data_IF_585290190101
#
_entry.id   IF_585290190101
#
_cell.length_a   1.000
_cell.length_b   1.000
_cell.length_c   1.000
_cell.angle_alpha   90.00
_cell.angle_beta   90.00
_cell.angle_gamma   90.00
#
_symmetry.space_group_name_H-M   'P 1'
#
loop_
_entity.id
_entity.type
_entity.pdbx_description
1 polymer ?
#
# COMPACT_ATOMS: atom_id res chain seq x y z
N UNK A 1 -24.73 -71.22 -27.01
CA UNK A 1 -23.75 -70.26 -26.16
C UNK A 1 -23.93 -68.88 -26.74
N UNK A 2 -24.30 -68.60 -28.16
CA UNK A 2 -24.11 -66.91 -28.23
C UNK A 2 -24.75 -66.25 -28.44
N UNK A 3 -26.29 -66.82 -27.92
CA UNK A 3 -27.25 -65.64 -27.58
C UNK A 3 -27.05 -65.11 -26.06
N UNK A 4 -27.30 -66.16 -25.41
CA UNK A 4 -26.63 -65.64 -23.52
C UNK A 4 -25.89 -64.80 -23.79
N UNK A 5 -24.32 -64.78 -24.30
CA UNK A 5 -23.17 -63.89 -24.16
C UNK A 5 -23.86 -62.29 -24.49
N UNK A 6 -24.66 -62.31 -25.45
CA UNK A 6 -24.78 -60.79 -26.57
C UNK A 6 -26.12 -60.37 -25.24
N UNK A 7 -26.81 -61.16 -24.41
CA UNK A 7 -27.93 -60.40 -23.64
C UNK A 7 -27.28 -59.92 -22.07
N UNK A 8 -25.96 -60.68 -21.86
CA UNK A 8 -25.53 -59.95 -20.66
C UNK A 8 -24.72 -58.91 -21.23
N UNK A 9 -24.57 -58.91 -22.56
CA UNK A 9 -23.38 -57.53 -22.80
C UNK A 9 -24.43 -56.18 -23.08
N UNK A 10 -25.53 -56.45 -23.41
CA UNK A 10 -26.59 -55.19 -23.68
C UNK A 10 -26.64 -55.09 -22.50
N UNK A 11 -27.13 -56.13 -21.12
CA UNK A 11 -27.53 -55.20 -20.06
C UNK A 11 -26.19 -54.87 -19.31
N UNK A 12 -24.70 -54.99 -19.90
CA UNK A 12 -24.10 -54.18 -18.93
C UNK A 12 -23.60 -52.69 -19.19
N UNK A 13 -24.10 -52.95 -21.30
CA UNK A 13 -23.91 -51.28 -21.60
C UNK A 13 -25.05 -50.74 -21.02
N UNK A 14 -26.42 -51.16 -20.81
CA UNK A 14 -27.72 -50.37 -20.41
C UNK A 14 -27.68 -50.03 -19.09
N UNK A 15 -27.05 -50.48 -18.18
CA UNK A 15 -26.47 -50.55 -16.72
C UNK A 15 -25.23 -48.86 -16.67
N UNK A 16 -24.09 -49.16 -17.83
CA UNK A 16 -23.67 -47.87 -18.16
C UNK A 16 -24.04 -47.16 -18.08
N UNK A 17 -25.00 -46.96 -18.99
CA UNK A 17 -25.96 -45.53 -19.64
C UNK A 17 -26.92 -45.19 -18.62
N UNK A 18 -27.28 -46.34 -17.91
CA UNK A 18 -28.00 -45.53 -16.82
C UNK A 18 -27.16 -44.70 -15.64
N UNK A 19 -26.25 -45.48 -15.13
CA UNK A 19 -25.05 -45.05 -14.55
C UNK A 19 -24.78 -43.11 -15.06
N UNK A 20 -24.20 -43.51 -16.16
CA UNK A 20 -23.63 -42.18 -16.63
C UNK A 20 -25.23 -41.19 -17.01
N UNK A 21 -26.52 -41.49 -17.17
CA UNK A 21 -27.59 -40.43 -17.02
C UNK A 21 -27.66 -40.45 -16.07
N UNK A 22 -27.95 -40.61 -14.84
CA UNK A 22 -27.92 -40.32 -13.28
C UNK A 22 -26.53 -39.57 -12.78
N UNK A 23 -25.16 -39.64 -13.03
CA UNK A 23 -23.91 -38.82 -13.10
C UNK A 23 -24.60 -37.12 -13.43
N UNK A 24 -24.70 -37.53 -14.86
CA UNK A 24 -25.39 -36.37 -15.65
C UNK A 24 -26.28 -35.61 -14.85
N UNK A 25 -27.65 -36.56 -14.80
CA UNK A 25 -28.68 -35.54 -14.46
C UNK A 25 -28.60 -34.87 -12.79
N UNK A 26 -27.39 -35.96 -11.63
CA UNK A 26 -27.22 -35.44 -10.43
C UNK A 26 -25.99 -34.12 -10.61
N UNK A 27 -24.90 -33.89 -11.56
CA UNK A 27 -24.52 -33.17 -12.08
C UNK A 27 -25.14 -31.65 -12.38
N UNK A 28 -26.39 -32.23 -13.63
CA UNK A 28 -27.40 -31.07 -13.04
C UNK A 28 -27.87 -30.00 -12.54
N UNK A 29 -28.51 -31.55 -11.52
CA UNK A 29 -29.25 -30.65 -10.07
C UNK A 29 -28.40 -29.52 -9.42
N UNK A 30 -27.35 -29.51 -9.64
CA UNK A 30 -26.15 -28.51 -8.83
C UNK A 30 -26.00 -27.19 -9.50
N UNK A 31 -26.88 -27.39 -10.70
CA UNK A 31 -26.84 -26.12 -11.52
C UNK A 31 -27.94 -25.30 -10.84
N UNK A 32 -28.68 -25.48 -9.81
CA UNK A 32 -30.42 -24.92 -9.83
C UNK A 32 -29.90 -23.37 -9.12
N UNK A 33 -28.42 -23.40 -9.04
CA UNK A 33 -28.10 -21.88 -8.37
C UNK A 33 -28.18 -20.97 -9.65
N UNK A 34 -27.35 -21.03 -10.89
CA UNK A 34 -27.55 -20.37 -12.17
C UNK A 34 -28.97 -19.95 -12.88
N UNK A 35 -29.43 -20.60 -12.48
CA UNK A 35 -31.30 -20.12 -12.57
C UNK A 35 -31.69 -19.01 -12.09
N UNK A 36 -31.56 -18.49 -10.90
CA UNK A 36 -31.91 -17.56 -10.10
C UNK A 36 -31.14 -16.43 -10.34
N UNK A 37 -29.93 -16.88 -11.21
CA UNK A 37 -28.79 -15.38 -11.59
C UNK A 37 -29.37 -15.22 -12.38
N UNK A 38 -30.07 -15.42 -13.48
CA UNK A 38 -30.82 -14.85 -14.73
C UNK A 38 -31.93 -14.05 -14.77
N UNK A 39 -32.55 -14.85 -13.75
CA UNK A 39 -34.07 -14.24 -13.01
C UNK A 39 -33.36 -12.78 -12.84
N UNK A 40 -32.43 -12.32 -12.04
CA UNK A 40 -31.91 -11.90 -10.71
C UNK A 40 -31.17 -10.58 -12.35
N UNK A 41 -30.72 -11.11 -12.91
CA UNK A 41 -30.15 -10.54 -14.32
C UNK A 41 -31.15 -9.36 -15.60
N UNK A 42 -32.07 -10.16 -15.22
CA UNK A 42 -33.50 -9.71 -16.55
C UNK A 42 -34.14 -8.27 -15.51
N UNK A 43 -34.38 -8.74 -14.16
CA UNK A 43 -34.35 -7.05 -12.77
C UNK A 43 -34.17 -6.39 -13.47
N UNK A 44 -32.58 -6.49 -13.16
CA UNK A 44 -31.57 -6.03 -13.31
C UNK A 44 -31.31 -4.74 -15.08
N UNK A 45 -31.88 -5.74 -16.14
CA UNK A 45 -31.62 -4.89 -17.31
C UNK A 45 -33.01 -4.43 -17.48
N UNK A 46 -34.35 -4.87 -17.08
CA UNK A 46 -35.44 -4.08 -17.09
C UNK A 46 -35.74 -2.37 -16.17
N UNK A 47 -34.86 -2.66 -14.76
CA UNK A 47 -34.60 -1.81 -14.66
C UNK A 47 -34.12 -0.52 -14.76
N UNK A 48 -32.63 -0.86 -15.61
CA UNK A 48 -31.65 -0.13 -16.21
C UNK A 48 -32.71 0.88 -17.06
N UNK A 49 -33.49 -0.10 -18.29
CA UNK A 49 -34.21 0.20 -19.60
C UNK A 49 -35.12 1.09 -19.01
N UNK A 50 -35.74 0.98 -17.96
CA UNK A 50 -36.87 1.95 -17.61
C UNK A 50 -36.67 3.24 -17.19
N UNK A 51 -35.29 3.33 -16.15
CA UNK A 51 -34.96 3.99 -16.32
C UNK A 51 -34.19 4.98 -16.54
N UNK A 52 -33.57 4.68 -18.05
CA UNK A 52 -33.25 5.23 -19.35
C UNK A 52 -34.37 5.56 -20.12
N UNK A 53 -35.44 5.59 -20.04
CA UNK A 53 -36.57 5.49 -20.78
C UNK A 53 -37.35 6.39 -20.28
N UNK A 54 -37.67 6.50 -18.64
CA UNK A 54 -38.66 7.53 -18.26
C UNK A 54 -37.78 8.74 -17.10
N UNK A 55 -36.88 8.15 -16.55
CA UNK A 55 -35.82 9.60 -16.29
C UNK A 55 -36.27 10.96 -16.86
N UNK A 56 -36.84 11.88 -15.68
CA UNK A 56 -37.74 12.84 -16.46
C UNK A 56 -35.65 14.20 -17.01
N UNK A 57 -34.48 13.46 -16.72
CA UNK A 57 -33.56 13.85 -17.21
C UNK A 57 -32.34 13.11 -18.13
N UNK A 58 -32.76 12.97 -19.74
CA UNK A 58 -31.84 12.67 -20.32
C UNK A 58 -30.48 12.42 -20.30
N UNK A 59 -29.98 13.50 -20.17
CA UNK A 59 -28.90 13.51 -20.15
C UNK A 59 -28.19 12.85 -19.04
N UNK A 60 -28.38 12.04 -18.00
CA UNK A 60 -28.04 11.58 -16.48
C UNK A 60 -28.50 10.19 -16.67
N UNK A 61 -28.63 9.23 -17.66
CA UNK A 61 -29.13 8.36 -18.42
C UNK A 61 -28.13 7.61 -19.32
N UNK A 62 -27.07 7.83 -19.00
CA UNK A 62 -26.08 7.35 -19.84
C UNK A 62 -25.53 5.68 -19.67
N UNK A 63 -25.57 4.96 -20.18
CA UNK A 63 -25.62 3.21 -20.47
C UNK A 63 -24.20 3.47 -19.62
N UNK A 64 -23.12 3.90 -19.61
CA UNK A 64 -22.07 3.62 -19.16
C UNK A 64 -22.22 4.10 -17.94
N UNK A 65 -22.41 5.66 -17.44
CA UNK A 65 -22.83 6.30 -16.02
C UNK A 65 -23.42 5.16 -14.86
N UNK A 66 -24.59 5.00 -15.53
CA UNK A 66 -25.58 4.13 -14.87
C UNK A 66 -25.35 2.52 -14.63
N UNK A 67 -24.26 2.08 -15.18
CA UNK A 67 -23.27 0.80 -15.38
C UNK A 67 -22.42 0.79 -13.62
N UNK A 68 -21.93 1.96 -14.54
CA UNK A 68 -20.68 2.37 -13.49
C UNK A 68 -21.16 2.47 -12.38
N UNK A 69 -22.09 3.62 -11.61
CA UNK A 69 -22.85 3.32 -10.50
C UNK A 69 -23.30 2.48 -10.18
N UNK A 70 -23.73 1.25 -10.47
CA UNK A 70 -24.38 0.05 -10.29
C UNK A 70 -22.89 -0.72 -9.90
N UNK A 71 -21.92 -0.83 -10.23
CA UNK A 71 -21.14 -1.37 -9.89
C UNK A 71 -20.05 -1.03 -8.96
N UNK A 72 -20.37 0.21 -8.54
CA UNK A 72 -19.57 0.87 -7.49
C UNK A 72 -20.67 0.93 -6.03
N UNK A 73 -21.72 0.49 -6.21
CA UNK A 73 -22.91 0.01 -5.27
C UNK A 73 -22.69 -1.43 -5.22
N UNK A 74 -23.07 -2.17 -6.13
CA UNK A 74 -22.49 -3.82 -5.64
C UNK A 74 -21.60 -3.78 -5.02
N UNK A 75 -20.10 -3.44 -4.98
CA UNK A 75 -19.01 -3.29 -4.36
C UNK A 75 -19.13 -2.98 -3.27
N UNK A 76 -19.64 -1.04 -3.09
CA UNK A 76 -19.32 -1.09 -1.25
C UNK A 76 -20.35 -1.62 -0.36
N UNK A 77 -21.09 -3.04 -1.13
CA UNK A 77 -22.46 -3.80 -0.20
C UNK A 77 -21.46 -4.39 -0.16
N UNK A 78 -20.30 -5.33 -0.36
CA UNK A 78 -19.33 -6.34 0.13
C UNK A 78 -18.75 -5.79 1.76
N UNK A 79 -17.74 -4.55 1.09
CA UNK A 79 -16.67 -4.33 2.25
C UNK A 79 -16.27 -2.94 1.81
N UNK A 80 -15.69 -2.21 2.68
CA UNK A 80 -15.03 -0.91 2.59
C UNK A 80 -13.74 -0.68 1.61
N UNK A 81 -13.22 -1.77 1.26
CA UNK A 81 -12.21 -1.89 0.86
C UNK A 81 -11.90 -2.54 -0.91
N UNK A 82 -13.43 -3.31 -1.27
CA UNK A 82 -13.88 -3.68 -2.43
C UNK A 82 -14.52 -2.20 -2.96
N UNK A 83 -13.45 -2.04 -4.59
CA UNK A 83 -14.21 -0.99 -5.23
C UNK A 83 -13.90 -1.13 -6.61
N UNK A 84 -15.04 -0.34 -7.31
CA UNK A 84 -14.99 -0.30 -8.61
C UNK A 84 -14.10 0.85 -9.04
N UNK A 85 -13.17 1.07 -10.13
CA UNK A 85 -12.02 1.90 -10.37
C UNK A 85 -12.66 2.17 -12.02
N UNK A 86 -13.14 3.62 -12.07
CA UNK A 86 -12.98 3.91 -13.55
C UNK A 86 -10.83 3.81 -14.52
N UNK A 87 -11.37 3.69 -15.41
CA UNK A 87 -9.84 3.76 -16.23
C UNK A 87 -9.12 4.27 -15.83
N UNK A 88 -9.22 5.48 -15.40
CA UNK A 88 -8.76 6.71 -14.83
C UNK A 88 -7.73 6.27 -13.48
N UNK A 89 -8.66 6.08 -12.68
CA UNK A 89 -8.27 5.94 -11.52
C UNK A 89 -7.64 4.25 -11.13
N UNK A 90 -8.26 3.75 -12.53
CA UNK A 90 -7.04 2.26 -12.51
C UNK A 90 -5.68 2.57 -12.67
N UNK A 91 -5.42 3.56 -13.90
CA UNK A 91 -4.16 3.68 -14.38
C UNK A 91 -3.48 5.10 -13.20
N UNK A 92 -4.40 5.71 -12.38
CA UNK A 92 -3.61 6.26 -11.04
C UNK A 92 -3.22 4.94 -10.24
N UNK A 93 -3.66 4.47 -9.73
CA UNK A 93 -3.46 2.81 -8.89
C UNK A 93 -1.81 1.99 -9.37
N UNK A 94 -2.18 2.35 -10.98
CA UNK A 94 -0.76 1.51 -11.25
C UNK A 94 0.38 2.69 -11.51
N UNK A 95 0.37 3.49 -11.50
CA UNK A 95 1.40 4.74 -11.17
C UNK A 95 1.80 4.32 -9.99
N UNK A 96 1.27 4.81 -8.40
CA UNK A 96 1.20 4.76 -7.70
C UNK A 96 1.97 3.54 -6.96
N UNK A 97 1.92 2.08 -7.51
CA UNK A 97 2.28 0.82 -7.23
C UNK A 97 3.59 0.79 -7.95
N UNK A 98 3.90 1.44 -9.23
CA UNK A 98 5.48 2.34 -9.56
C UNK A 98 6.24 2.97 -8.88
N UNK A 99 5.99 3.38 -8.33
CA UNK A 99 6.48 4.74 -7.07
C UNK A 99 6.49 6.05 -8.66
N UNK A 100 5.48 6.11 -9.78
CA UNK A 100 6.03 6.57 -10.50
C UNK A 100 4.78 7.27 -11.02
N UNK A 101 4.72 8.56 -11.71
CA UNK A 101 3.59 9.12 -12.58
C UNK A 101 3.94 9.97 -13.30
N UNK A 102 3.13 10.32 -13.94
CA UNK A 102 3.63 11.72 -15.46
C UNK A 102 2.74 12.69 -14.31
N UNK A 103 3.61 14.24 -14.76
CA UNK A 103 3.65 15.17 -14.17
C UNK A 103 4.39 16.23 -14.11
N UNK A 104 4.23 17.32 -13.30
CA UNK A 104 5.03 18.46 -13.14
C UNK A 104 6.22 18.23 -11.73
N UNK A 105 5.89 17.13 -10.52
CA UNK A 105 6.48 17.24 -9.66
C UNK A 105 6.11 17.97 -8.42
N UNK A 106 4.99 18.69 -8.52
CA UNK A 106 4.92 19.73 -7.82
C UNK A 106 3.92 18.99 -6.59
N UNK A 107 4.37 19.22 -5.27
CA UNK A 107 2.90 18.69 -3.79
C UNK A 107 2.03 19.82 -3.89
N UNK A 108 0.44 19.39 -3.60
CA UNK A 108 -0.27 20.72 -3.19
C UNK A 108 -0.83 20.12 -2.25
N UNK A 109 -1.51 21.68 -2.40
CA UNK A 109 -2.55 21.01 -1.06
C UNK A 109 -3.82 22.07 -1.79
N UNK A 110 -5.18 21.70 -0.98
CA UNK A 110 -6.25 23.07 -0.59
C UNK A 110 -6.01 24.01 0.71
N UNK A 111 -5.66 24.67 0.47
CA UNK A 111 -5.76 25.59 2.24
C UNK A 111 -6.87 26.93 1.60
N UNK A 112 -7.62 27.13 2.62
CA UNK A 112 -8.82 27.89 2.72
C UNK A 112 -9.63 27.82 1.19
N UNK A 113 -9.73 27.12 0.44
CA UNK A 113 -9.98 26.84 -1.01
C UNK A 113 -9.19 27.59 -1.90
N UNK A 114 -8.26 27.09 -1.48
CA UNK A 114 -7.20 27.73 -2.69
C UNK A 114 -6.07 26.68 -3.42
N UNK A 115 -5.73 26.55 -4.23
CA UNK A 115 -4.54 25.11 -4.76
C UNK A 115 -3.66 25.99 -4.57
N UNK A 116 -2.68 26.09 -3.17
CA UNK A 116 -1.56 26.11 -2.85
C UNK A 116 -0.20 25.06 -3.08
N UNK A 117 0.65 25.28 -3.55
CA UNK A 117 2.11 24.32 -3.95
C UNK A 117 2.54 24.12 -2.35
N UNK A 118 2.69 23.46 -1.81
CA UNK A 118 3.17 23.09 -0.64
C UNK A 118 4.86 22.92 -1.00
N UNK A 119 5.02 21.84 -1.51
CA UNK A 119 6.90 21.96 -2.38
C UNK A 119 7.19 21.04 -4.13
N UNK A 120 7.53 21.67 -4.50
CA UNK A 120 8.32 21.01 -6.23
C UNK A 120 9.19 20.33 -4.98
N UNK A 121 9.00 18.84 -6.31
CA UNK A 121 9.62 17.54 -5.73
C UNK A 121 11.20 18.32 -7.04
N UNK A 122 12.23 17.59 -6.33
CA UNK A 122 13.82 17.92 -6.52
C UNK A 122 13.59 17.44 -8.04
N UNK A 123 14.84 18.09 -8.80
CA UNK A 123 14.58 17.78 -10.42
C UNK A 123 13.26 17.68 -11.49
N UNK A 124 12.19 18.08 -10.82
CA UNK A 124 11.03 18.32 -11.87
C UNK A 124 10.90 19.18 -12.28
N UNK A 125 10.21 18.88 -13.32
CA UNK A 125 9.92 20.31 -14.08
C UNK A 125 8.51 21.33 -13.06
N UNK A 126 8.23 21.53 -12.39
CA UNK A 126 7.77 22.28 -11.55
C UNK A 126 9.40 23.27 -10.76
N UNK A 127 10.08 22.18 -10.20
CA UNK A 127 11.61 22.82 -9.84
C UNK A 127 12.44 23.56 -10.30
N UNK A 128 12.47 23.40 -11.93
CA UNK A 128 13.54 23.62 -12.64
C UNK A 128 12.61 25.45 -13.37
N UNK A 129 11.17 25.25 -13.26
CA UNK A 129 10.75 26.13 -13.89
C UNK A 129 10.98 27.41 -12.59
N UNK A 130 11.07 27.08 -11.11
CA UNK A 130 11.02 28.17 -10.63
C UNK A 130 10.11 28.25 -9.99
N UNK A 131 9.32 27.22 -9.49
CA UNK A 131 8.06 27.48 -8.68
C UNK A 131 8.27 26.65 -7.48
N UNK A 132 7.90 27.47 -6.16
CA UNK A 132 8.11 28.12 -4.87
C UNK A 132 6.82 27.38 -3.66
N UNK A 133 7.17 26.88 -2.88
CA UNK A 133 6.67 26.71 -1.79
C UNK A 133 5.60 27.97 -1.47
N UNK A 134 4.17 27.68 -1.29
CA UNK A 134 3.36 28.95 -0.94
C UNK A 134 2.70 29.91 -2.03
N UNK A 135 3.05 29.20 -3.21
CA UNK A 135 2.88 29.87 -4.71
C UNK A 135 1.47 29.42 -4.59
N UNK A 136 0.19 29.96 -5.63
CA UNK A 136 -0.98 29.42 -5.57
C UNK A 136 -1.30 29.62 -7.22
N UNK A 137 -1.89 28.51 -7.46
CA UNK A 137 -2.34 27.90 -8.61
C UNK A 137 -3.71 28.50 -8.57
N UNK A 138 -4.16 30.02 -9.59
CA UNK A 138 -5.32 30.33 -10.30
C UNK A 138 -6.10 29.19 -10.91
N UNK A 139 -4.72 29.32 -11.86
CA UNK A 139 -5.72 28.46 -13.29
C UNK A 139 -4.90 27.19 -13.88
N UNK A 140 -5.52 26.25 -13.88
CA UNK A 140 -4.76 24.45 -14.99
C UNK A 140 -5.29 24.62 -16.20
N UNK A 141 -4.52 24.85 -17.33
CA UNK A 141 -5.38 24.58 -19.18
C UNK A 141 -5.95 26.20 -19.10
N UNK A 142 -6.11 26.86 -18.25
CA UNK A 142 -7.31 27.99 -18.30
C UNK A 142 -8.43 28.17 -17.62
N UNK A 143 -8.61 26.77 -16.80
CA UNK A 143 -9.75 26.78 -16.13
C UNK A 143 -9.11 26.99 -14.70
N UNK A 144 -10.35 27.67 -14.00
CA UNK A 144 -9.83 28.40 -12.57
C UNK A 144 -9.92 26.84 -11.97
N UNK A 145 -9.72 27.31 -10.76
CA UNK A 145 -8.93 26.44 -9.56
C UNK A 145 -10.50 26.90 -8.33
N UNK A 146 -10.60 27.78 -8.48
CA UNK A 146 -11.84 28.26 -7.33
C UNK A 146 -13.04 27.35 -7.30
N UNK A 147 -12.84 26.81 -6.13
CA UNK A 147 -13.65 25.70 -5.64
C UNK A 147 -13.62 23.94 -6.58
N UNK A 148 -12.36 24.01 -7.30
CA UNK A 148 -11.94 22.51 -7.29
C UNK A 148 -11.57 22.05 -6.35
N UNK A 149 -12.27 20.73 -6.46
CA UNK A 149 -11.68 19.45 -5.76
C UNK A 149 -10.01 19.52 -5.69
N UNK A 150 -9.02 19.15 -4.54
CA UNK A 150 -7.67 18.94 -4.82
C UNK A 150 -7.89 17.82 -5.54
N UNK A 151 -8.42 16.17 -5.50
CA UNK A 151 -8.36 15.48 -6.49
C UNK A 151 -8.53 15.75 -8.00
N UNK A 152 -8.92 16.33 -8.45
CA UNK A 152 -9.86 16.95 -9.71
C UNK A 152 -8.54 18.14 -10.13
N UNK A 153 -7.74 18.61 -9.28
CA UNK A 153 -6.40 19.32 -9.40
C UNK A 153 -5.26 18.64 -9.84
N UNK A 154 -5.28 17.78 -8.61
CA UNK A 154 -3.81 16.76 -9.23
C UNK A 154 -4.42 15.90 -10.63
N UNK A 155 -5.32 15.28 -10.58
CA UNK A 155 -5.40 15.01 -11.92
C UNK A 155 -5.69 16.06 -12.94
N UNK A 156 -5.96 17.11 -13.06
CA UNK A 156 -5.74 17.93 -14.06
C UNK A 156 -4.05 18.57 -14.24
N UNK A 157 -3.31 18.07 -13.20
CA UNK A 157 -1.76 18.42 -13.39
C UNK A 157 -0.79 17.32 -13.56
N UNK A 158 -1.91 15.96 -13.51
CA UNK A 158 -1.06 14.78 -13.79
C UNK A 158 -1.37 14.48 -15.50
N UNK A 159 -1.00 13.61 -15.64
CA UNK A 159 -0.74 13.09 -17.23
C UNK A 159 0.17 12.15 -18.06
N UNK A 160 0.23 12.40 -19.29
CA UNK A 160 1.49 11.32 -19.80
C UNK A 160 2.57 12.64 -20.37
N UNK A 161 3.67 11.79 -19.87
CA UNK A 161 4.94 12.14 -20.03
C UNK A 161 4.95 12.93 -21.79
N UNK A 162 5.68 13.83 -21.74
CA UNK A 162 6.10 15.12 -22.98
C UNK A 162 4.09 15.90 -22.97
N UNK A 163 3.16 15.82 -22.37
CA UNK A 163 2.01 16.62 -22.64
C UNK A 163 2.25 17.90 -21.62
N UNK A 164 2.09 19.28 -22.41
CA UNK A 164 2.14 20.37 -21.96
C UNK A 164 0.88 20.67 -21.04
N UNK A 165 0.94 21.20 -20.34
CA UNK A 165 0.16 21.67 -19.07
C UNK A 165 0.31 23.40 -18.79
N UNK A 166 -0.76 24.61 -19.12
CA UNK A 166 -0.52 25.89 -18.68
C UNK A 166 -0.82 26.43 -17.08
N UNK A 167 -0.65 26.60 -16.27
CA UNK A 167 -0.22 27.54 -15.00
C UNK A 167 -0.74 28.45 -14.72
N UNK A 168 -1.27 29.16 -14.15
CA UNK A 168 -1.24 30.64 -13.60
C UNK A 168 -1.39 30.88 -12.45
N UNK A 169 0.08 31.06 -12.15
CA UNK A 169 0.46 30.93 -10.59
C UNK A 169 0.56 32.26 -10.08
N UNK A 170 -0.05 32.80 -8.77
CA UNK A 170 0.50 33.72 -8.38
C UNK A 170 1.27 33.63 -6.83
N UNK A 171 1.83 34.55 -6.56
CA UNK A 171 3.43 34.16 -5.75
C UNK A 171 2.58 35.46 -4.70
N UNK A 172 2.39 35.03 -3.67
CA UNK A 172 2.13 36.00 -2.59
C UNK A 172 3.39 36.65 -2.14
N UNK A 173 4.39 36.15 -2.17
CA UNK A 173 6.00 36.78 -1.36
C UNK A 173 6.45 38.11 -2.80
N UNK A 174 5.96 38.21 -3.74
CA UNK A 174 6.12 39.23 -4.69
C UNK A 174 5.06 39.83 -5.06
N UNK A 175 3.90 39.44 -4.78
CA UNK A 175 2.50 39.88 -5.55
C UNK A 175 2.14 40.18 -6.88
N UNK A 176 3.23 39.00 -7.56
CA UNK A 176 3.28 39.18 -9.19
C UNK A 176 2.33 37.56 -9.85
N UNK A 177 1.60 37.53 -10.51
CA UNK A 177 0.86 36.51 -11.29
C UNK A 177 1.83 36.11 -12.57
N UNK A 178 1.85 35.18 -12.54
CA UNK A 178 2.94 34.75 -14.43
C UNK A 178 2.33 33.40 -14.65
N UNK A 179 2.29 33.30 -15.89
CA UNK A 179 1.80 32.14 -16.75
C UNK A 179 2.89 31.14 -16.66
N UNK A 180 3.07 29.80 -16.62
CA UNK A 180 4.18 28.88 -16.88
C UNK A 180 3.15 28.08 -18.03
N UNK A 181 3.98 27.30 -19.10
CA UNK A 181 3.57 26.30 -19.91
C UNK A 181 4.98 25.07 -19.53
N UNK A 182 4.49 24.05 -18.70
CA UNK A 182 5.66 23.31 -18.27
C UNK A 182 4.92 21.40 -19.19
N UNK A 183 6.09 20.96 -19.43
CA UNK A 183 6.61 19.56 -19.85
C UNK A 183 6.10 18.66 -19.04
N UNK A 184 4.93 17.76 -18.94
CA UNK A 184 4.75 16.65 -17.87
C UNK A 184 6.28 15.51 -18.03
N UNK A 185 6.81 15.14 -16.49
CA UNK A 185 7.49 13.92 -17.07
C UNK A 185 7.13 12.82 -15.87
N UNK A 186 8.18 11.66 -16.43
CA UNK A 186 7.97 10.89 -15.00
C UNK A 186 8.50 11.33 -14.19
N UNK A 187 7.32 11.80 -12.71
CA UNK A 187 8.13 12.09 -11.30
C UNK A 187 8.16 10.53 -10.75
N UNK A 188 9.29 10.25 -10.40
CA UNK A 188 9.66 9.42 -9.25
C UNK A 188 9.43 9.86 -7.82
N UNK A 189 8.76 8.66 -7.29
CA UNK A 189 8.93 8.71 -5.54
C UNK A 189 9.54 7.82 -5.00
N UNK A 190 10.15 8.43 -4.04
CA UNK A 190 11.22 7.29 -3.48
C UNK A 190 9.96 6.67 -2.33
N UNK A 191 9.83 5.67 -2.27
CA UNK A 191 9.26 5.01 -0.75
C UNK A 191 9.99 4.93 0.32
N UNK A 192 11.73 5.08 0.19
CA UNK A 192 11.92 4.80 1.34
C UNK A 192 12.81 6.60 1.81
N UNK A 193 12.66 6.88 3.09
CA UNK A 193 12.90 8.34 3.09
C UNK A 193 13.78 7.88 4.72
N UNK A 194 14.56 9.17 4.73
CA UNK A 194 15.32 9.90 6.44
C UNK A 194 16.01 9.03 6.36
N UNK A 195 16.75 8.25 5.81
CA UNK A 195 17.79 7.36 5.93
C UNK A 195 19.17 7.94 6.39
N UNK A 196 19.80 7.19 7.64
CA UNK A 196 20.78 7.80 8.09
C UNK A 196 21.16 7.07 9.43
N UNK A 197 22.17 7.62 9.71
CA UNK A 197 22.95 7.00 11.08
C UNK A 197 22.55 8.35 12.33
N UNK A 198 21.53 7.83 13.18
CA UNK A 198 20.85 8.57 14.39
C UNK A 198 22.37 9.49 14.97
N UNK A 199 21.95 10.82 15.72
CA UNK A 199 22.65 11.59 16.49
C UNK A 199 23.38 10.78 17.79
N UNK A 200 24.75 10.78 17.72
CA UNK A 200 25.67 10.20 18.83
C UNK A 200 25.02 11.09 20.30
N UNK A 201 24.15 12.14 20.16
CA UNK A 201 23.59 12.28 21.33
C UNK A 201 22.40 11.75 21.94
N UNK A 202 21.66 11.33 21.28
CA UNK A 202 20.70 9.84 21.52
C UNK A 202 21.55 8.56 21.53
N UNK A 203 21.65 8.24 20.73
CA UNK A 203 22.61 6.61 20.94
C UNK A 203 23.84 6.17 21.81
N UNK A 204 24.73 7.56 21.64
CA UNK A 204 25.78 7.47 22.63
C UNK A 204 26.70 6.92 21.52
N UNK A 205 27.45 6.14 22.14
CA UNK A 205 29.13 5.17 21.42
C UNK A 205 27.94 4.61 19.98
N UNK A 206 27.07 4.04 20.01
CA UNK A 206 26.67 3.27 19.08
C UNK A 206 26.13 4.00 17.39
N UNK A 207 26.50 3.25 16.93
CA UNK A 207 25.77 3.37 15.33
C UNK A 207 24.53 2.74 15.12
N UNK A 208 23.77 3.42 15.08
CA UNK A 208 22.11 3.17 15.49
C UNK A 208 21.46 3.46 13.72
N UNK A 209 21.54 2.77 12.97
CA UNK A 209 20.62 3.21 11.41
C UNK A 209 19.19 3.49 11.74
N UNK A 210 19.10 4.36 10.98
CA UNK A 210 17.36 4.80 10.60
C UNK A 210 17.09 4.72 9.14
N UNK A 211 15.91 4.18 9.07
CA UNK A 211 15.19 4.39 7.73
C UNK A 211 13.69 4.48 8.12
N UNK A 212 13.10 5.14 7.09
CA UNK A 212 11.73 5.13 7.22
C UNK A 212 10.55 4.59 6.01
N UNK A 213 9.91 3.50 5.82
CA UNK A 213 9.29 3.22 4.55
C UNK A 213 7.97 3.74 4.32
N UNK A 214 7.44 4.25 3.59
CA UNK A 214 6.59 5.11 3.77
C UNK A 214 5.45 4.20 2.87
N UNK A 215 6.17 3.05 2.10
CA UNK A 215 4.70 2.54 1.32
C UNK A 215 5.43 1.65 0.74
N UNK A 216 4.97 0.00 0.22
CA UNK A 216 5.55 -0.77 -0.35
C UNK A 216 5.38 -1.07 -2.07
N UNK A 217 5.84 -0.56 -2.46
CA UNK A 217 5.62 -0.43 -4.01
C UNK A 217 7.27 -1.59 -4.55
N UNK A 218 7.00 -1.13 -6.18
CA UNK A 218 7.87 -2.29 -6.57
C UNK A 218 9.10 -1.98 -6.61
N UNK A 219 9.61 -0.73 -6.62
CA UNK A 219 11.21 -0.57 -6.35
C UNK A 219 11.73 -0.47 -4.90
N UNK A 220 10.55 -0.51 -3.68
CA UNK A 220 11.27 -0.28 -2.15
C UNK A 220 11.65 -1.26 -1.96
N UNK A 221 12.11 -2.48 -2.31
CA UNK A 221 13.28 -3.61 -1.84
C UNK A 221 14.21 -3.22 -2.30
N UNK A 222 14.67 -2.78 -3.36
CA UNK A 222 15.50 -2.44 -4.22
C UNK A 222 16.36 -1.01 -3.64
N UNK A 223 15.36 0.12 -3.07
CA UNK A 223 15.50 1.53 -2.40
C UNK A 223 16.35 0.88 -0.78
N UNK A 224 15.51 -0.36 -0.16
CA UNK A 224 15.99 -0.37 1.24
C UNK A 224 17.23 -0.94 0.98
N UNK A 225 17.22 -2.00 -0.38
CA UNK A 225 18.90 -3.22 -0.26
C UNK A 225 19.86 -1.61 -0.61
N UNK A 226 19.92 -0.60 -1.38
CA UNK A 226 20.88 0.25 -1.13
C UNK A 226 20.93 1.44 -0.09
N UNK A 227 19.90 1.74 0.73
CA UNK A 227 19.85 2.70 2.09
C UNK A 227 20.79 1.74 2.75
N UNK A 228 20.59 0.34 3.04
CA UNK A 228 21.05 -0.67 3.69
C UNK A 228 22.48 -0.51 3.47
N UNK A 229 23.18 -0.64 2.25
CA UNK A 229 24.68 -0.30 1.81
C UNK A 229 25.13 0.70 2.38
N UNK A 230 24.51 1.52 1.68
CA UNK A 230 24.83 3.00 2.46
C UNK A 230 25.16 3.32 4.34
N UNK A 231 24.16 2.62 5.05
CA UNK A 231 24.13 2.66 6.37
C UNK A 231 25.36 1.79 7.05
N UNK A 232 25.16 0.54 6.33
CA UNK A 232 26.63 0.07 6.41
C UNK A 232 28.16 0.51 6.21
N UNK A 233 27.92 0.76 4.82
CA UNK A 233 29.39 1.80 4.69
C UNK A 233 29.59 2.68 6.01
N UNK A 234 28.81 3.23 6.45
CA UNK A 234 29.09 4.29 7.70
C UNK A 234 29.46 3.63 9.02
N UNK A 235 29.29 2.05 8.57
CA UNK A 235 29.37 1.27 10.21
C UNK A 235 27.88 0.87 11.28
N UNK A 236 27.19 1.30 10.43
CA UNK A 236 25.92 0.83 11.17
C UNK A 236 26.09 -0.33 12.00
N UNK A 237 25.47 -0.53 13.79
CA UNK A 237 25.92 -1.84 14.36
C UNK A 237 24.40 -2.53 14.78
N UNK A 238 22.97 -1.45 14.50
CA UNK A 238 21.88 -2.09 14.54
C UNK A 238 21.06 -0.78 13.61
N UNK A 239 19.75 -1.49 13.28
CA UNK A 239 18.98 -0.93 12.41
C UNK A 239 17.08 -0.21 13.31
N UNK A 240 17.06 0.56 12.73
CA UNK A 240 15.19 1.11 12.91
C UNK A 240 15.00 1.16 12.17
N UNK A 241 13.44 0.62 11.87
CA UNK A 241 12.95 0.37 10.35
C UNK A 241 11.30 0.98 10.51
N UNK A 242 11.17 2.67 10.07
CA UNK A 242 10.01 3.06 11.19
C UNK A 242 8.97 2.79 10.02
N UNK A 243 8.17 1.88 9.85
CA UNK A 243 6.55 1.97 9.27
C UNK A 243 5.63 2.54 10.20
N UNK A 244 5.77 3.40 11.00
CA UNK A 244 4.51 4.08 10.91
C UNK A 244 4.02 5.04 10.18
N UNK A 245 2.40 4.94 10.13
CA UNK A 245 1.78 5.62 9.08
C UNK A 245 1.91 4.45 7.47
N UNK A 246 2.60 3.70 7.75
CA UNK A 246 2.65 3.14 6.60
C UNK A 246 1.21 2.60 5.57
N UNK A 247 0.56 3.00 4.63
CA UNK A 247 -0.71 2.18 4.52
C UNK A 247 -0.35 0.71 4.41
N UNK A 248 0.92 0.42 3.62
CA UNK A 248 0.87 -1.02 2.89
C UNK A 248 1.17 -0.56 1.55
N UNK A 249 0.86 -1.74 0.93
CA UNK A 249 0.94 -1.55 -0.27
C UNK A 249 1.11 -3.03 -1.06
N UNK A 250 1.96 -3.12 -2.15
CA UNK A 250 2.45 -4.35 -2.77
C UNK A 250 2.39 -5.71 -1.74
N UNK A 251 2.19 -6.73 -1.84
CA UNK A 251 2.59 -7.92 -1.43
C UNK A 251 3.28 -8.70 -1.98
N UNK A 252 4.18 -8.58 -2.84
CA UNK A 252 4.90 -8.76 -3.30
C UNK A 252 6.19 -7.87 -2.54
N UNK A 253 6.25 -6.85 -3.12
CA UNK A 253 7.24 -5.83 -2.02
C UNK A 253 7.64 -5.89 -0.61
N UNK A 254 6.03 -6.57 0.52
CA UNK A 254 6.42 -6.47 1.52
C UNK A 254 7.32 -7.59 1.87
N UNK A 255 7.21 -8.96 1.11
CA UNK A 255 7.50 -9.87 0.99
C UNK A 255 9.62 -10.01 0.52
N UNK A 256 9.64 -9.12 -0.48
CA UNK A 256 11.02 -9.17 -0.80
C UNK A 256 11.64 -7.89 0.31
N UNK A 257 11.18 -7.21 0.43
CA UNK A 257 11.68 -6.16 1.80
C UNK A 257 12.04 -7.37 2.92
N UNK A 258 10.95 -7.61 3.34
CA UNK A 258 11.39 -8.86 4.66
C UNK A 258 12.10 -9.66 4.29
N UNK A 259 12.55 -10.34 2.71
CA UNK A 259 13.31 -10.98 2.52
C UNK A 259 15.13 -10.33 2.63
N UNK A 260 15.57 -9.26 2.85
CA UNK A 260 16.34 -8.42 3.21
C UNK A 260 17.19 -8.70 4.51
N UNK A 261 15.84 -9.13 5.45
CA UNK A 261 16.22 -9.71 6.76
C UNK A 261 16.14 -11.23 6.94
N UNK A 262 15.65 -11.66 6.61
CA UNK A 262 15.20 -13.20 6.54
C UNK A 262 15.95 -14.53 5.82
N UNK A 263 16.34 -15.28 6.10
CA UNK A 263 17.35 -16.16 5.30
C UNK A 263 15.57 -16.62 4.41
N UNK A 264 16.89 -17.07 3.17
CA UNK A 264 16.28 -17.68 2.17
C UNK A 264 15.34 -18.82 2.01
N UNK A 265 14.18 -18.53 1.20
CA UNK A 265 13.04 -19.67 1.10
C UNK A 265 12.35 -19.82 2.74
N UNK A 266 12.53 -18.61 3.40
CA UNK A 266 11.51 -18.27 4.45
C UNK A 266 9.99 -17.91 4.04
N UNK A 267 9.09 -18.63 4.79
CA UNK A 267 7.73 -18.24 4.60
C UNK A 267 7.65 -16.93 5.30
N UNK A 268 7.30 -15.92 4.47
CA UNK A 268 6.78 -14.49 5.15
C UNK A 268 5.33 -14.02 5.47
N UNK A 269 4.47 -14.65 4.43
CA UNK A 269 2.70 -14.64 5.29
C UNK A 269 2.40 -15.95 4.02
N UNK A 270 1.57 -16.53 4.11
CA UNK A 270 -0.02 -16.85 3.25
C UNK A 270 -1.48 -16.38 3.80
N UNK A 271 -1.48 -16.53 2.10
CA UNK A 271 -3.40 -16.16 1.88
C UNK A 271 -3.91 -17.19 1.58
N UNK A 272 -5.40 -16.85 2.29
CA UNK A 272 -6.47 -17.94 2.29
C UNK A 272 -7.78 -17.32 1.43
N UNK A 273 -8.43 -17.26 1.01
CA UNK A 273 -9.50 -17.25 0.12
C UNK A 273 -10.48 -17.91 0.33
N UNK A 274 -12.09 -18.17 -0.12
CA UNK A 274 -13.41 -18.89 0.23
C UNK A 274 -12.47 -20.21 0.14
N UNK A 275 -12.14 -20.65 -0.47
CA UNK A 275 -11.46 -22.26 -0.90
C UNK A 275 -10.21 -22.17 -0.06
N UNK A 276 -10.22 -23.04 0.87
CA UNK A 276 -9.07 -23.33 1.59
C UNK A 276 -8.12 -24.28 0.70
N UNK A 277 -8.42 -24.41 -0.63
CA UNK A 277 -7.25 -25.63 -1.30
C UNK A 277 -6.89 -24.50 -1.96
N UNK A 278 -7.14 -23.21 -2.70
CA UNK A 278 -6.15 -22.14 -3.26
C UNK A 278 -5.64 -21.63 -2.08
N UNK A 279 -5.43 -22.32 -1.00
CA UNK A 279 -3.91 -21.61 0.22
C UNK A 279 -2.66 -21.56 -1.00
N UNK A 280 -3.01 -19.74 -0.72
CA UNK A 280 -0.78 -19.48 -1.33
C UNK A 280 -0.26 -18.78 -0.32
N UNK A 281 1.45 -19.14 -0.29
CA UNK A 281 2.39 -19.44 0.38
C UNK A 281 3.10 -18.30 -0.50
N UNK A 282 3.88 -17.54 0.61
CA UNK A 282 5.18 -16.57 0.20
C UNK A 282 6.08 -16.55 1.00
N UNK A 283 7.04 -16.86 0.54
CA UNK A 283 8.37 -16.80 0.37
C UNK A 283 9.46 -16.15 0.20
N UNK A 284 10.68 -15.39 0.97
CA UNK A 284 11.79 -14.91 0.53
C UNK A 284 12.30 -15.90 -0.91
N UNK A 285 12.94 -14.75 -1.86
CA UNK A 285 13.61 -15.26 -2.73
C UNK A 285 14.68 -16.17 -2.18
N UNK A 286 15.31 -17.24 -3.19
CA UNK A 286 16.62 -18.27 -2.98
C UNK A 286 17.83 -17.37 -3.04
N UNK A 287 17.62 -16.16 -3.71
CA UNK A 287 18.75 -15.42 -4.24
C UNK A 287 19.41 -13.77 -3.42
N UNK A 288 18.48 -13.84 -2.19
CA UNK A 288 18.29 -12.64 -1.44
C UNK A 288 19.81 -12.55 -0.70
N UNK A 289 20.30 -11.38 -0.61
CA UNK A 289 21.47 -10.92 -0.61
C UNK A 289 21.53 -11.02 1.16
N UNK A 290 22.76 -12.08 1.67
CA UNK A 290 22.98 -12.16 2.97
C UNK A 290 24.06 -10.95 3.48
N UNK A 291 23.08 -10.71 4.51
CA UNK A 291 24.15 -9.07 5.44
C UNK A 291 24.78 -9.85 6.68
N UNK A 292 25.42 -9.38 7.25
CA UNK A 292 25.66 -9.08 8.74
C UNK A 292 24.53 -9.41 9.42
N UNK A 293 24.62 -10.03 10.86
CA UNK A 293 23.48 -10.11 11.65
C UNK A 293 23.35 -9.16 12.52
N UNK A 294 22.49 -8.12 12.25
CA UNK A 294 22.82 -6.71 13.22
C UNK A 294 21.45 -6.61 13.99
N UNK A 295 20.72 -6.33 15.23
CA UNK A 295 19.84 -6.20 15.92
C UNK A 295 18.79 -5.43 15.04
N UNK A 296 17.78 -5.41 15.00
CA UNK A 296 16.25 -4.61 14.16
C UNK A 296 15.46 -4.44 15.37
N UNK A 297 14.93 -3.03 15.24
CA UNK A 297 13.39 -3.17 15.56
C UNK A 297 12.47 -2.34 14.79
N UNK A 298 11.17 -2.65 14.50
CA UNK A 298 10.35 -2.20 13.72
C UNK A 298 9.65 -0.78 14.36
N UNK A 299 9.53 0.28 13.68
CA UNK A 299 8.52 1.41 14.65
C UNK A 299 7.26 1.05 14.06
N UNK A 300 6.43 0.80 14.83
CA UNK A 300 4.40 0.62 14.04
C UNK A 300 3.67 1.35 15.19
N UNK A 301 2.52 2.10 14.46
CA UNK A 301 1.01 2.69 15.14
C UNK A 301 0.51 1.96 14.28
N UNK A 302 -1.24 2.89 14.89
CA UNK A 302 -2.35 2.50 14.38
C UNK A 302 -2.32 2.92 12.89
N UNK A 303 -1.37 3.44 12.09
CA UNK A 303 -1.48 4.12 10.80
C UNK A 303 -0.78 3.23 9.67
N UNK A 304 0.04 1.72 10.87
CA UNK A 304 0.78 0.86 9.98
C UNK A 304 -0.26 -0.56 9.30
N UNK A 305 -0.59 -0.63 8.55
CA UNK A 305 -1.35 -1.26 7.83
C UNK A 305 -0.96 -2.48 6.55
N UNK A 306 -2.02 -3.45 6.33
CA UNK A 306 -1.38 -4.11 4.94
C UNK A 306 -0.01 -4.91 4.51
N UNK A 307 0.46 -4.26 3.59
CA UNK A 307 2.14 -5.02 3.39
C UNK A 307 3.16 -4.57 5.00
N UNK A 308 2.70 -2.99 5.50
CA UNK A 308 3.43 -3.18 6.37
C UNK A 308 3.71 -3.86 7.79
N UNK A 309 1.79 -4.64 8.38
CA UNK A 309 1.77 -5.42 8.68
C UNK A 309 2.05 -7.01 8.40
N UNK A 310 2.52 -7.45 6.89
CA UNK A 310 2.74 -8.22 6.50
C UNK A 310 4.60 -8.61 7.04
N UNK A 311 5.13 -7.60 7.15
CA UNK A 311 6.43 -7.33 7.65
C UNK A 311 6.79 -7.22 8.59
N UNK A 312 5.88 -6.95 10.03
CA UNK A 312 5.39 -6.58 11.51
C UNK A 312 5.63 -7.77 11.74
N UNK A 313 4.77 -8.80 11.33
CA UNK A 313 4.09 -9.92 11.35
C UNK A 313 4.65 -11.01 11.33
N UNK A 314 5.57 -10.95 10.14
CA UNK A 314 6.76 -11.98 10.02
C UNK A 314 8.23 -12.22 10.54
N UNK A 315 8.38 -10.67 10.76
CA UNK A 315 9.68 -10.13 11.33
C UNK A 315 9.31 -10.59 12.53
N UNK A 316 8.52 -10.39 13.66
CA UNK A 316 8.21 -10.59 14.98
C UNK A 316 7.92 -12.21 15.37
N UNK A 317 7.26 -12.67 14.17
CA UNK A 317 6.62 -14.51 14.58
C UNK A 317 8.40 -14.94 14.56
N UNK A 318 9.06 -14.29 13.38
CA UNK A 318 10.47 -15.06 13.53
C UNK A 318 11.62 -14.72 14.35
N UNK A 319 10.97 -13.63 14.95
CA UNK A 319 11.93 -13.47 16.48
C UNK A 319 13.40 -12.34 15.40
N UNK A 320 13.61 -12.29 14.27
CA UNK A 320 13.93 -10.96 13.53
C UNK A 320 13.87 -9.51 14.14
N UNK A 321 13.08 -9.28 14.55
CA UNK A 321 13.27 -7.92 15.11
C UNK A 321 12.01 -7.62 16.22
N UNK A 322 12.37 -6.84 16.46
CA UNK A 322 11.39 -6.47 18.00
C UNK A 322 10.49 -5.41 17.79
N UNK A 323 9.09 -5.15 17.78
CA UNK A 323 8.17 -4.64 17.57
C UNK A 323 8.27 -3.42 18.77
N UNK A 324 8.22 -2.25 18.40
CA UNK A 324 8.11 -0.82 19.26
C UNK A 324 6.74 -0.42 18.96
N UNK A 325 6.14 0.11 19.48
CA UNK A 325 4.64 1.58 19.26
C UNK A 325 3.52 0.78 19.95
N UNK A 326 2.18 1.22 18.78
CA UNK A 326 1.76 0.72 18.73
C UNK A 326 0.39 -0.16 17.74
N UNK A 327 -0.31 -1.05 18.51
CA UNK A 327 -0.98 -2.19 17.75
C UNK A 327 -1.38 -1.52 16.33
N UNK A 328 -0.80 -2.22 15.15
CA UNK A 328 -1.31 -1.92 13.50
C UNK A 328 -2.83 -1.62 13.20
N UNK A 329 -3.06 -1.26 12.58
CA UNK A 329 -4.27 -1.24 11.83
C UNK A 329 -5.31 -2.46 12.01
N UNK A 330 -4.90 -3.05 11.46
CA UNK A 330 -5.62 -4.88 10.98
C UNK A 330 -6.16 -4.74 9.60
N UNK A 331 -6.06 -4.18 8.65
CA UNK A 331 -6.18 -4.92 7.55
C UNK A 331 -5.70 -5.92 6.97
N UNK A 332 -5.81 -7.15 7.46
CA UNK A 332 -5.78 -8.22 6.93
C UNK A 332 -6.37 -9.23 6.24
N UNK A 333 -6.73 -8.03 4.81
CA UNK A 333 -7.94 -8.43 3.70
C UNK A 333 -6.92 -8.23 2.24
N UNK A 334 -6.66 -9.22 1.24
CA UNK A 334 -6.41 -9.31 -0.07
C UNK A 334 -7.00 -8.65 -0.75
N UNK A 335 -6.56 -7.27 -1.67
CA UNK A 335 -7.20 -7.22 -2.66
C UNK A 335 -6.91 -7.34 -3.71
N UNK A 336 -7.67 -8.16 -4.69
CA UNK A 336 -7.27 -8.44 -6.11
C UNK A 336 -7.60 -7.53 -6.98
N UNK A 337 -7.00 -6.84 -7.73
CA UNK A 337 -7.28 -6.06 -8.87
C UNK A 337 -7.44 -6.85 -10.05
N UNK A 338 -8.59 -6.93 -10.62
CA UNK A 338 -9.25 -7.73 -11.85
C UNK A 338 -9.57 -6.46 -13.05
N UNK A 339 -9.05 -6.68 -14.12
CA UNK A 339 -8.83 -5.47 -15.04
C UNK A 339 -10.30 -6.19 -16.13
N UNK A 340 -10.84 -4.78 -16.13
CA UNK A 340 -12.55 -5.12 -17.16
C UNK A 340 -11.67 -4.92 -18.68
N UNK A 341 -12.82 -5.06 -19.68
CA UNK A 341 -12.45 -4.62 -21.07
C UNK A 341 -12.44 -3.36 -21.48
N UNK A 342 -13.16 -2.76 -20.47
CA UNK A 342 -13.45 -0.87 -20.89
C UNK A 342 -12.37 -0.50 -20.36
N UNK A 343 -11.03 -1.11 -20.10
CA UNK A 343 -10.02 -0.50 -19.49
C UNK A 343 -10.36 -0.43 -17.46
N UNK A 344 -11.67 -0.07 -17.29
CA UNK A 344 -12.27 -0.32 -15.98
C UNK A 344 -11.54 -1.30 -15.04
N UNK A 345 -11.39 -1.44 -13.73
CA UNK A 345 -11.04 -2.77 -12.74
C UNK A 345 -11.77 -2.59 -11.30
N UNK A 346 -12.38 -4.00 -11.56
CA UNK A 346 -12.75 -4.36 -9.96
C UNK A 346 -11.31 -4.54 -8.90
N UNK A 347 -11.57 -3.80 -8.24
CA UNK A 347 -10.39 -4.21 -6.98
C UNK A 347 -11.46 -4.97 -5.74
N UNK A 348 -11.39 -6.18 -5.75
CA UNK A 348 -11.73 -7.31 -4.92
C UNK A 348 -11.32 -7.68 -3.99
N UNK A 349 -11.82 -7.76 -2.39
CA UNK A 349 -11.39 -8.60 -1.92
C UNK A 349 -11.59 -9.91 -1.52
N UNK A 350 -10.52 -10.82 -2.23
CA UNK A 350 -10.49 -12.20 -2.45
C UNK A 350 -10.04 -13.00 -1.16
N UNK A 351 -8.94 -12.79 -0.57
CA UNK A 351 -8.47 -13.89 0.61
C UNK A 351 -7.84 -12.73 1.92
N UNK A 352 -7.70 -13.28 2.90
CA UNK A 352 -6.96 -13.02 3.89
C UNK A 352 -5.49 -13.24 4.41
N UNK A 353 -5.08 -12.44 4.76
CA UNK A 353 -3.54 -12.63 5.23
C UNK A 353 -3.45 -13.51 6.63
N UNK A 354 -2.27 -14.36 6.65
CA UNK A 354 -1.65 -14.89 8.09
C UNK A 354 -0.54 -14.84 8.09
N UNK A 355 0.39 -14.55 9.57
CA UNK A 355 1.58 -14.92 9.77
C UNK A 355 1.92 -16.35 9.43
N UNK A 356 3.51 -16.22 9.89
CA UNK A 356 3.94 -17.76 9.35
C UNK A 356 3.48 -17.84 10.73
N UNK A 357 3.43 -17.60 12.05
CA UNK A 357 2.87 -18.59 13.08
C UNK A 357 0.76 -18.73 12.88
N UNK A 358 0.51 -18.40 11.99
CA UNK A 358 -0.84 -18.64 11.65
C UNK A 358 -1.60 -17.62 12.20
N UNK A 359 -1.07 -16.43 12.93
CA UNK A 359 -1.94 -15.31 13.11
C UNK A 359 -2.73 -14.57 11.90
N UNK A 360 -4.09 -14.27 12.48
CA UNK A 360 -4.99 -13.31 11.80
C UNK A 360 -4.23 -11.97 12.11
N UNK A 361 -4.34 -11.29 10.64
CA UNK A 361 -4.18 -10.02 10.80
C UNK A 361 -5.55 -9.30 10.77
N UNK A 362 -6.17 -9.66 10.08
CA UNK A 362 -7.81 -8.87 9.72
C UNK A 362 -8.26 -8.83 11.30
N UNK A 363 -8.64 -7.47 11.48
CA UNK A 363 -9.56 -6.68 12.48
C UNK A 363 -8.95 -6.83 13.75
N UNK A 364 -7.03 -7.30 13.85
CA UNK A 364 -6.73 -7.43 15.25
C UNK A 364 -5.28 -7.00 14.97
N UNK A 365 -4.73 -6.81 14.00
CA UNK A 365 -3.36 -5.78 13.87
C UNK A 365 -2.17 -6.86 14.32
N UNK A 366 -1.02 -6.45 14.31
CA UNK A 366 0.08 -6.86 15.15
C UNK A 366 0.69 -5.78 16.27
N UNK A 367 0.11 -6.80 17.32
CA UNK A 367 0.83 -6.47 18.82
C UNK A 367 2.14 -5.93 18.74
N UNK A 368 2.98 -4.92 18.91
CA UNK A 368 4.07 -4.78 19.23
C UNK A 368 4.27 -5.39 20.51
N UNK A 369 6.00 -5.68 20.78
CA UNK A 369 6.66 -6.16 21.68
C UNK A 369 7.01 -5.49 23.02
N UNK A 370 6.85 -4.10 22.80
CA UNK A 370 6.99 -3.22 23.70
C UNK A 370 5.69 -2.17 22.92
N UNK A 371 5.29 -2.02 24.42
CA UNK A 371 4.40 -0.60 24.22
C UNK A 371 4.63 0.14 24.23
N UNK A 372 4.44 1.20 23.67
CA UNK A 372 4.62 2.73 23.70
C UNK A 372 3.73 3.34 22.84
N UNK A 373 2.62 4.28 23.40
CA UNK A 373 1.57 5.56 23.06
C UNK A 373 2.28 6.89 23.29
N UNK A 374 1.52 7.08 22.15
CA UNK A 374 1.88 8.62 22.15
C UNK A 374 0.74 9.88 22.30
N UNK A 375 1.25 11.10 23.15
CA UNK A 375 0.22 11.90 23.48
C UNK A 375 -0.25 12.45 22.05
N UNK A 376 -1.71 13.04 22.18
CA UNK A 376 -1.83 13.68 20.94
C UNK A 376 -1.12 14.72 19.91
N UNK A 377 -0.30 15.48 21.26
CA UNK A 377 1.00 16.57 20.07
C UNK A 377 2.29 15.83 20.03
N UNK A 378 2.44 14.97 20.70
CA UNK A 378 4.02 13.93 20.02
C UNK A 378 3.39 13.03 19.38
N UNK A 379 1.92 12.80 18.71
CA UNK A 379 1.37 12.60 17.10
C UNK A 379 1.56 13.72 16.46
N UNK A 380 1.32 14.71 16.46
CA UNK A 380 0.71 15.70 15.69
C UNK A 380 2.48 16.13 15.52
N UNK A 381 3.11 15.80 16.14
CA UNK A 381 4.89 16.26 15.89
C UNK A 381 5.45 15.44 15.35
N UNK A 382 5.21 14.26 15.56
CA UNK A 382 5.71 13.39 14.10
C UNK A 382 5.11 13.12 12.89
N UNK A 383 3.52 13.66 13.19
CA UNK A 383 3.17 13.85 11.88
C UNK A 383 3.69 15.05 10.79
N UNK A 384 4.35 16.58 11.42
CA UNK A 384 4.77 17.30 11.44
C UNK A 384 6.21 17.21 10.67
N UNK A 385 6.94 16.51 11.33
CA UNK A 385 8.45 15.65 11.18
C UNK A 385 8.47 15.37 10.08
N UNK A 386 7.58 14.32 9.53
CA UNK A 386 7.43 13.75 8.54
C UNK A 386 6.95 14.08 7.22
N UNK A 387 6.24 15.45 7.31
CA UNK A 387 5.08 16.03 6.00
C UNK A 387 6.50 16.43 5.12
N UNK A 388 6.42 16.08 3.81
CA UNK A 388 6.70 16.95 3.18
C UNK A 388 6.89 18.48 2.73
N UNK A 389 7.68 19.54 2.15
CA UNK A 389 7.62 20.84 2.54
C UNK A 389 8.20 21.50 3.43
N UNK A 390 8.25 22.89 3.47
CA UNK A 390 9.10 23.74 5.03
C UNK A 390 7.52 23.65 5.83
N UNK A 391 8.33 23.71 7.05
CA UNK A 391 7.32 23.87 8.31
C UNK A 391 7.30 25.11 8.56
N UNK A 392 6.44 26.07 9.03
CA UNK A 392 6.50 27.43 9.58
C UNK A 392 7.18 27.52 10.93
N UNK A 393 7.95 28.51 10.87
CA UNK A 393 8.86 28.80 12.35
C UNK A 393 8.03 28.47 13.72
N UNK A 394 6.50 28.49 13.94
CA UNK A 394 5.26 27.95 14.87
C UNK A 394 5.44 26.53 15.26
N UNK A 395 5.05 25.70 13.72
CA UNK A 395 5.53 24.37 13.62
C UNK A 395 6.92 24.01 14.03
N UNK A 396 7.91 24.42 13.35
CA UNK A 396 9.34 24.01 13.68
C UNK A 396 9.57 23.91 15.11
N UNK A 397 9.16 25.15 16.02
CA UNK A 397 9.08 24.88 17.25
C UNK A 397 8.32 24.49 18.22
N UNK A 398 7.21 24.14 17.49
CA UNK A 398 6.34 22.90 18.30
C UNK A 398 6.88 21.43 17.94
N UNK A 399 7.61 20.99 17.32
CA UNK A 399 8.05 20.06 16.57
C UNK A 399 9.50 19.77 17.29
N UNK A 400 9.98 20.57 17.71
CA UNK A 400 11.64 20.78 18.60
C UNK A 400 11.40 20.68 20.19
N UNK A 401 10.36 20.85 20.65
CA UNK A 401 9.74 21.34 22.03
C UNK A 401 9.57 19.49 22.18
N UNK A 402 8.92 18.91 21.25
CA UNK A 402 8.18 17.69 21.68
C UNK A 402 9.38 16.54 21.37
N UNK A 403 9.17 15.21 22.25
CA UNK A 403 10.18 13.95 22.31
C UNK A 403 9.32 12.74 20.79
N UNK A 404 10.00 12.38 20.69
CA UNK A 404 9.24 10.48 20.14
C UNK A 404 9.46 9.52 21.34
N UNK A 405 8.68 9.06 21.86
CA UNK A 405 9.30 8.23 23.38
C UNK A 405 9.13 6.74 22.69
N UNK A 406 8.23 6.66 21.33
CA UNK A 406 8.65 4.92 20.39
C UNK A 406 10.07 5.16 19.78
N UNK A 407 10.60 6.00 19.18
CA UNK A 407 11.89 6.71 18.74
C UNK A 407 12.79 6.28 19.88
N UNK A 408 12.74 6.99 21.45
CA UNK A 408 13.78 6.66 22.29
C UNK A 408 13.43 5.20 22.90
N UNK A 409 12.33 4.69 22.86
CA UNK A 409 12.06 2.95 23.07
C UNK A 409 12.89 2.01 22.16
N UNK A 410 12.77 2.59 20.88
CA UNK A 410 13.31 1.35 20.18
C UNK A 410 15.39 1.43 20.28
N UNK A 411 15.16 3.06 20.28
CA UNK A 411 17.37 3.09 20.42
C UNK A 411 17.33 2.64 22.09
N UNK A 412 17.04 2.45 23.41
CA UNK A 412 17.01 1.73 24.48
C UNK A 412 17.04 0.25 24.13
N UNK A 413 16.06 -0.24 23.32
CA UNK A 413 15.88 -1.73 22.73
C UNK A 413 16.86 -2.21 22.45
N UNK A 414 17.88 -1.55 21.18
CA UNK A 414 18.88 -1.85 20.38
C UNK A 414 20.29 -1.52 21.09
N UNK A 415 20.36 -0.99 22.32
CA UNK A 415 21.67 -0.74 22.88
C UNK A 415 21.69 -1.56 23.99
N UNK A 416 20.05 -2.21 24.72
CA UNK A 416 20.60 -3.24 25.73
C UNK A 416 20.26 -4.53 24.39
N UNK A 417 20.02 -5.18 23.53
CA UNK A 417 20.80 -5.89 22.89
C UNK A 417 22.07 -6.12 22.28
N UNK A 418 22.86 -5.02 22.15
CA UNK A 418 23.97 -4.70 21.41
C UNK A 418 24.64 -4.98 23.11
N UNK A 419 24.32 -4.52 23.92
CA UNK A 419 25.07 -4.69 25.21
C UNK A 419 25.34 -5.90 25.40
N UNK A 420 24.27 -6.94 25.44
CA UNK A 420 24.21 -8.07 25.93
C UNK A 420 25.28 -9.06 24.52
N UNK A 421 25.29 -9.24 23.57
CA UNK A 421 25.68 -9.93 22.52
C UNK A 421 27.41 -9.14 22.49
N UNK A 422 27.30 -8.23 23.10
CA UNK A 422 28.76 -7.53 23.62
C UNK A 422 29.72 -8.67 24.74
N UNK A 423 29.11 -8.91 25.88
CA UNK A 423 29.32 -10.12 26.97
C UNK A 423 29.49 -11.30 26.57
N UNK A 424 28.16 -12.06 25.96
CA UNK A 424 28.43 -13.06 25.87
C UNK A 424 29.15 -13.27 24.64
N UNK A 425 29.46 -12.44 23.75
CA UNK A 425 31.53 -12.67 22.71
C UNK A 425 32.63 -12.38 23.93
N UNK A 426 32.28 -11.89 24.78
CA UNK A 426 33.69 -12.15 25.71
C UNK A 426 33.26 -13.80 25.95
N UNK A 427 34.25 -14.32 26.28
CA UNK A 427 34.37 -15.58 27.12
C UNK A 427 34.96 -15.24 28.63
N UNK A 428 34.29 -15.70 29.51
CA UNK A 428 34.37 -15.59 30.56
C UNK A 428 36.06 -15.99 31.07
N UNK A 429 36.95 -15.18 30.28
CA UNK A 429 38.79 -15.19 31.01
C UNK A 429 39.06 -14.44 32.18
N UNK A 430 38.22 -15.05 33.01
CA UNK A 430 39.08 -15.13 34.95
C UNK A 430 38.64 -15.70 35.86
N UNK A 431 38.57 -17.20 35.63
CA UNK A 431 38.49 -17.61 36.87
C UNK A 431 39.86 -18.87 36.63
N UNK A 432 41.27 -18.33 36.74
CA UNK A 432 42.02 -18.97 37.18
C UNK A 432 43.17 -18.88 38.62
#
# INVERSE_FOLDING_TARGET
MKRKGLYGFLSLLLIFNLIVGVRVFTTRASADTDDAGYENLTVFTRALQLIRQDYVDASKTGYRDLTYSALRGMLASLDPHSQFMEPADYRNMEDETKSEFGGLGIVVSAKDGVLTVVSPMEDSPGSRAGILPGDRILRINGNTTERLGLQDAVNMLRGEAGQKVSLTIFRPSTKETKDYVLEREIIKVASVKDAKILDPSLTGNFKIGYLRITQFNEPTAQEVDQKLDELQSHGMQALIVDLRYNPGGLLTSAVDVSGLFLPPKTMVVYIQGRDVAQRREYYTSKDVKQRPHFPVVLLVNSGSASGAEIMAGALKDLNRAILVGETTFGKGSVQSVIQLPDGSALRLTTAKYYTPSKQVIHEKGVTPNIKASLSPDEERALILRHRDGLLSPDEQKFVSDQKDPQLDRAIDALKGAMIYNQNEKQPQASQQ
#
